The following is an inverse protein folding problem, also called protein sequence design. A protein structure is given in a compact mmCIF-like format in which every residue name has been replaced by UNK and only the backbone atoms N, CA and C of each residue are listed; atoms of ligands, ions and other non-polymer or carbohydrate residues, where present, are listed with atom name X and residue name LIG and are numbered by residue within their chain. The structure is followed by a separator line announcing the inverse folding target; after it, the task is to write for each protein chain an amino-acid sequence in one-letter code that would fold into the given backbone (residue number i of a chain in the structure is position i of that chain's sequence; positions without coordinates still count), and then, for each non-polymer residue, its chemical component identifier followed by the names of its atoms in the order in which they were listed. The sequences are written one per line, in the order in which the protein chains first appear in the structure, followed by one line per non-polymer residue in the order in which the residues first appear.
data_IF_769341561423
#
_entry.id   IF_769341561423
#
_cell.length_a   1.000
_cell.length_b   1.000
_cell.length_c   1.000
_cell.angle_alpha   90.00
_cell.angle_beta   90.00
_cell.angle_gamma   90.00
#
_symmetry.space_group_name_H-M   'P 1'
#
loop_
_entity.id
_entity.type
_entity.pdbx_description
1 polymer ?
#
# COMPACT_ATOMS: atom_id res chain seq x y z
N UNK A 1 18.65 34.14 11.29
CA UNK A 1 17.43 33.69 10.94
C UNK A 1 17.77 32.22 10.90
N UNK A 2 17.20 31.72 12.01
CA UNK A 2 17.40 30.13 12.54
C UNK A 2 16.42 29.27 12.04
N UNK A 3 17.07 28.94 11.17
CA UNK A 3 15.68 27.83 10.19
C UNK A 3 15.66 26.58 11.89
N UNK A 4 14.23 26.88 11.78
CA UNK A 4 14.24 25.57 13.38
C UNK A 4 14.13 24.21 12.45
N UNK A 5 14.16 23.29 13.33
CA UNK A 5 15.25 21.41 13.13
C UNK A 5 13.38 21.38 12.29
N UNK A 6 13.52 20.47 11.20
CA UNK A 6 12.06 20.04 10.64
C UNK A 6 11.46 19.07 12.11
N UNK A 7 10.89 19.10 12.46
CA UNK A 7 9.79 18.15 13.73
C UNK A 7 10.00 16.87 12.95
N UNK A 8 10.40 16.07 13.56
CA UNK A 8 10.44 14.64 12.67
C UNK A 8 9.29 14.16 13.39
N UNK A 9 9.11 13.73 11.70
CA UNK A 9 7.42 13.48 11.14
C UNK A 9 7.34 12.06 11.79
N UNK A 10 6.60 12.07 13.04
CA UNK A 10 6.83 10.54 13.76
C UNK A 10 5.14 10.24 13.18
N UNK A 11 4.81 8.77 12.68
CA UNK A 11 3.80 8.35 12.06
C UNK A 11 3.57 7.63 12.87
N UNK A 12 2.44 7.37 13.70
CA UNK A 12 2.26 6.74 14.96
C UNK A 12 0.66 6.21 14.69
N UNK A 13 1.16 5.12 13.38
CA UNK A 13 -0.21 4.61 12.67
C UNK A 13 0.03 2.83 13.50
N UNK A 14 -1.02 2.24 13.47
CA UNK A 14 -1.58 0.90 13.76
C UNK A 14 -2.34 0.37 13.47
N UNK A 15 -2.20 -0.81 12.13
CA UNK A 15 -3.87 -1.58 12.24
C UNK A 15 -4.49 -1.93 13.61
N UNK A 16 -5.88 -1.74 13.69
CA UNK A 16 -6.83 -2.13 14.66
C UNK A 16 -6.65 -3.83 14.67
N UNK A 17 -7.18 -4.37 15.69
CA UNK A 17 -7.35 -6.01 15.98
C UNK A 17 -8.13 -6.40 14.38
N UNK A 18 -7.57 -6.75 13.46
CA UNK A 18 -8.13 -7.28 12.14
C UNK A 18 -8.08 -8.65 12.76
N UNK A 19 -9.49 -9.79 12.00
CA UNK A 19 -9.10 -10.66 11.94
C UNK A 19 -8.67 -11.19 10.30
N UNK A 20 -7.50 -11.79 10.89
CA UNK A 20 -6.90 -12.03 9.44
C UNK A 20 -7.60 -13.35 8.50
N UNK A 21 -7.35 -13.56 7.38
CA UNK A 21 -7.47 -14.53 6.77
C UNK A 21 -6.74 -15.88 7.05
N UNK A 22 -7.47 -17.12 7.19
CA UNK A 22 -6.38 -18.21 7.47
C UNK A 22 -5.26 -17.95 6.42
N UNK A 23 -3.96 -18.69 6.99
CA UNK A 23 -3.16 -19.02 6.01
C UNK A 23 -2.92 -19.64 5.16
N UNK A 24 -3.94 -20.96 5.14
CA UNK A 24 -4.26 -21.93 4.04
C UNK A 24 -5.50 -20.92 3.18
N UNK A 25 -5.80 -20.39 3.41
CA UNK A 25 -7.08 -19.43 2.38
C UNK A 25 -6.03 -18.90 0.99
N UNK A 26 -6.62 -19.71 -0.02
CA UNK A 26 -5.95 -19.67 -1.23
C UNK A 26 -6.62 -17.88 -1.92
N UNK A 27 -6.17 -17.13 -1.72
CA UNK A 27 -6.48 -15.52 -2.24
C UNK A 27 -6.35 -15.97 -3.69
N UNK A 28 -5.74 -16.08 -4.44
CA UNK A 28 -5.13 -15.82 -5.86
C UNK A 28 -4.67 -17.08 -6.40
N UNK A 29 -5.08 -17.58 -7.91
CA UNK A 29 -4.16 -18.49 -8.15
C UNK A 29 -4.16 -18.15 -9.80
N UNK A 30 -2.62 -17.79 -9.95
CA UNK A 30 -2.05 -17.15 -11.34
C UNK A 30 -1.36 -18.91 -12.31
N UNK A 31 -1.72 -19.75 -12.79
CA UNK A 31 -1.36 -20.84 -13.62
C UNK A 31 -0.81 -20.53 -15.47
N UNK A 32 0.45 -20.01 -15.17
CA UNK A 32 0.98 -19.75 -16.71
C UNK A 32 0.03 -18.61 -17.23
N UNK A 33 0.36 -17.87 -16.83
CA UNK A 33 -0.55 -16.30 -17.48
C UNK A 33 -0.06 -15.78 -18.15
N UNK A 34 -0.19 -14.50 -18.79
CA UNK A 34 0.37 -13.51 -19.65
C UNK A 34 0.08 -12.13 -18.94
N UNK A 35 0.98 -11.35 -18.97
CA UNK A 35 0.81 -10.23 -18.34
C UNK A 35 1.36 -9.60 -19.66
N UNK A 36 0.27 -8.28 -20.07
CA UNK A 36 0.02 -7.98 -21.95
C UNK A 36 -0.40 -6.54 -20.99
N UNK A 37 0.06 -5.20 -21.78
CA UNK A 37 -0.57 -3.95 -22.03
C UNK A 37 -1.20 -3.78 -23.71
N UNK A 38 -2.42 -3.88 -23.71
CA UNK A 38 -2.82 -3.86 -25.08
C UNK A 38 -2.44 -5.03 -26.09
N UNK A 39 -1.37 -4.84 -27.01
CA UNK A 39 -0.80 -6.29 -27.90
C UNK A 39 0.34 -6.32 -27.33
N UNK A 40 0.72 -5.71 -26.65
CA UNK A 40 2.50 -5.87 -26.46
C UNK A 40 2.33 -6.97 -24.71
N UNK A 41 3.15 -8.13 -24.92
CA UNK A 41 2.96 -9.13 -24.10
C UNK A 41 4.29 -8.34 -23.38
N UNK A 42 4.66 -8.34 -22.12
CA UNK A 42 5.39 -7.76 -21.06
C UNK A 42 6.46 -9.32 -20.66
N UNK A 43 5.37 -10.46 -19.91
CA UNK A 43 5.66 -11.26 -19.15
C UNK A 43 4.66 -13.04 -19.88
N UNK A 44 5.55 -13.73 -20.08
CA UNK A 44 4.93 -15.32 -20.07
C UNK A 44 4.71 -15.84 -18.68
N UNK A 45 4.14 -17.09 -18.63
CA UNK A 45 4.36 -17.94 -18.03
C UNK A 45 4.51 -17.39 -16.35
N UNK A 46 3.38 -16.40 -15.75
CA UNK A 46 3.43 -16.07 -14.60
C UNK A 46 2.63 -17.00 -13.84
N UNK A 47 3.14 -17.68 -12.66
CA UNK A 47 2.30 -18.60 -12.07
C UNK A 47 2.55 -18.45 -10.33
N UNK A 48 1.61 -17.98 -9.74
CA UNK A 48 1.78 -17.43 -8.37
C UNK A 48 0.16 -18.08 -7.44
N UNK A 49 0.57 -18.88 -6.65
CA UNK A 49 -0.56 -18.83 -5.84
C UNK A 49 -0.17 -17.91 -4.70
N UNK A 50 -1.52 -17.00 -4.16
CA UNK A 50 -1.53 -16.17 -2.70
C UNK A 50 -2.39 -16.69 -2.30
N UNK A 51 -1.68 -16.68 -0.27
CA UNK A 51 -2.51 -17.45 0.58
C UNK A 51 -3.10 -15.98 1.48
N UNK A 52 -3.75 -16.87 2.15
CA UNK A 52 -4.43 -14.91 3.19
C UNK A 52 -3.47 -14.75 4.01
N UNK A 53 -1.93 -14.96 4.41
CA UNK A 53 -0.97 -14.45 5.27
C UNK A 53 -0.09 -14.71 4.55
N UNK A 54 0.44 -14.34 3.39
CA UNK A 54 1.11 -14.29 2.68
C UNK A 54 2.17 -12.86 2.59
N UNK A 55 3.15 -12.86 2.57
CA UNK A 55 4.04 -11.60 2.59
C UNK A 55 5.22 -11.46 1.58
N UNK A 56 4.87 -11.22 0.40
CA UNK A 56 5.48 -11.56 -0.41
C UNK A 56 6.33 -9.59 -1.51
N UNK A 57 7.19 -10.21 -1.71
CA UNK A 57 8.37 -8.44 -2.29
C UNK A 57 8.19 -9.33 -3.87
N UNK A 58 7.85 -8.63 -4.61
CA UNK A 58 8.24 -8.46 -6.12
C UNK A 58 9.20 -7.18 -6.74
N UNK A 59 10.41 -7.89 -7.16
CA UNK A 59 11.46 -6.74 -7.51
C UNK A 59 11.64 -7.37 -9.46
N UNK A 60 12.45 -6.67 -9.80
CA UNK A 60 13.43 -6.75 -11.34
C UNK A 60 13.50 -5.44 -11.69
N UNK A 61 13.83 -5.60 -13.36
CA UNK A 61 14.30 -4.25 -13.61
C UNK A 61 13.11 -3.44 -13.85
N UNK A 62 13.59 -2.09 -14.21
CA UNK A 62 13.36 -1.01 -14.41
C UNK A 62 11.91 -1.35 -15.82
N UNK A 63 10.72 -1.30 -15.52
CA UNK A 63 10.20 -1.40 -17.12
C UNK A 63 9.43 -2.80 -17.41
N UNK A 64 10.30 -4.04 -16.64
CA UNK A 64 9.31 -5.46 -16.90
C UNK A 64 8.14 -5.42 -16.45
N UNK A 65 7.32 -4.57 -16.04
CA UNK A 65 5.94 -4.36 -15.70
C UNK A 65 5.54 -4.82 -14.74
N UNK A 66 6.07 -4.44 -13.08
CA UNK A 66 5.78 -4.94 -11.97
C UNK A 66 4.59 -4.38 -11.46
N UNK A 67 4.60 -2.76 -11.52
CA UNK A 67 3.50 -2.39 -11.22
C UNK A 67 2.16 -2.59 -12.24
N UNK A 68 2.31 -3.21 -13.42
CA UNK A 68 1.08 -3.36 -13.91
C UNK A 68 1.18 -5.14 -13.32
N UNK A 69 1.73 -5.79 -13.19
CA UNK A 69 1.42 -6.79 -12.68
C UNK A 69 0.75 -6.77 -10.97
N UNK A 70 1.19 -5.35 -10.34
CA UNK A 70 0.72 -5.58 -9.27
C UNK A 70 -0.81 -5.36 -9.52
N UNK A 71 -1.49 -4.10 -10.46
CA UNK A 71 -2.00 -3.92 -11.16
C UNK A 71 -3.23 -5.40 -11.49
N UNK A 72 -2.76 -5.77 -12.53
CA UNK A 72 -3.35 -7.28 -12.65
C UNK A 72 -4.03 -8.17 -11.51
N UNK A 73 -2.77 -8.10 -10.72
CA UNK A 73 -3.53 -9.07 -8.89
C UNK A 73 -4.34 -8.09 -8.45
N UNK A 74 -4.46 -6.79 -8.19
CA UNK A 74 -5.68 -5.92 -8.16
C UNK A 74 -7.22 -5.95 -8.61
N UNK A 75 -6.74 -6.21 -10.03
CA UNK A 75 -8.00 -6.09 -10.86
C UNK A 75 -8.73 -7.81 -10.58
N UNK A 76 -7.90 -8.52 -10.75
CA UNK A 76 -8.38 -10.17 -10.38
C UNK A 76 -9.20 -10.50 -8.80
N UNK A 77 -8.43 -9.65 -8.12
CA UNK A 77 -8.89 -9.66 -6.59
C UNK A 77 -9.86 -8.57 -6.17
N UNK A 78 -10.59 -7.63 -6.88
CA UNK A 78 -11.98 -6.84 -7.24
C UNK A 78 -12.96 -8.04 -7.47
N UNK A 79 -12.50 -8.91 -8.11
CA UNK A 79 -13.77 -10.11 -8.48
C UNK A 79 -14.06 -10.77 -7.52
N UNK A 80 -13.68 -11.05 -6.46
CA UNK A 80 -13.58 -11.81 -5.10
C UNK A 80 -13.75 -10.73 -3.48
N UNK A 81 -15.71 -10.61 -4.06
CA UNK A 81 -15.73 -9.51 -3.08
C UNK A 81 -15.53 -10.18 -1.00
N UNK A 82 -15.68 -11.57 -1.25
CA UNK A 82 -15.67 -12.41 -0.15
C UNK A 82 -14.40 -11.78 0.81
N UNK A 83 -13.14 -11.13 0.26
CA UNK A 83 -11.96 -10.61 0.68
C UNK A 83 -11.93 -9.15 0.55
N UNK A 84 -11.69 -8.24 2.17
CA UNK A 84 -11.36 -6.99 1.89
C UNK A 84 -9.59 -6.54 1.24
N UNK A 85 -9.90 -6.28 0.38
CA UNK A 85 -8.88 -5.45 -0.18
C UNK A 85 -8.07 -4.27 -0.30
N UNK A 86 -6.96 -3.40 -0.27
CA UNK A 86 -6.60 -2.30 -0.69
C UNK A 86 -5.53 -2.26 -1.62
N UNK A 87 -5.27 -1.31 -2.72
CA UNK A 87 -4.23 -1.51 -3.16
C UNK A 87 -3.75 0.26 -3.34
N UNK A 88 -2.29 0.57 -2.59
CA UNK A 88 -1.64 1.33 -3.03
C UNK A 88 -1.22 1.59 -3.91
N UNK A 89 -1.40 2.35 -4.76
CA UNK A 89 -0.20 3.01 -5.93
C UNK A 89 1.09 3.81 -5.26
N UNK A 90 1.91 3.68 -6.79
CA UNK A 90 3.13 4.38 -6.56
C UNK A 90 2.56 6.10 -6.57
N UNK A 91 1.83 6.39 -7.18
CA UNK A 91 1.11 7.70 -7.51
C UNK A 91 -0.39 7.86 -6.99
N UNK A 92 -0.34 8.42 -5.46
CA UNK A 92 -1.41 8.51 -4.86
C UNK A 92 -2.28 8.77 -5.67
N UNK A 93 -2.36 9.68 -7.09
CA UNK A 93 -3.03 10.81 -7.87
C UNK A 93 -4.12 9.83 -8.41
N UNK A 94 -3.75 8.24 -8.63
CA UNK A 94 -4.82 7.69 -8.58
C UNK A 94 -5.40 7.02 -8.20
N UNK A 95 -5.51 7.44 -6.93
CA UNK A 95 -6.88 6.38 -6.04
C UNK A 95 -6.95 7.67 -4.97
N UNK A 96 -6.95 8.83 -5.21
CA UNK A 96 -7.45 10.06 -3.98
C UNK A 96 -7.98 10.98 -4.92
N UNK A 97 -9.22 11.17 -4.26
CA UNK A 97 -10.33 12.07 -4.84
C UNK A 97 -9.56 13.30 -4.44
N UNK A 98 -8.78 14.06 -5.51
CA UNK A 98 -8.23 15.42 -5.49
C UNK A 98 -9.07 16.99 -4.90
N UNK A 99 -10.27 16.61 -5.21
CA UNK A 99 -11.54 17.68 -4.96
C UNK A 99 -12.05 17.56 -3.73
N UNK A 100 -12.02 16.67 -2.94
CA UNK A 100 -12.35 16.62 -1.82
C UNK A 100 -11.25 16.81 -0.41
N UNK A 101 -12.32 17.56 0.50
CA UNK A 101 -11.40 17.19 1.60
C UNK A 101 -10.61 15.89 2.47
N UNK A 102 -9.60 15.94 3.32
CA UNK A 102 -9.20 14.95 3.50
C UNK A 102 -10.08 14.56 4.84
N UNK A 103 -11.00 15.03 5.85
CA UNK A 103 -12.24 14.61 6.48
C UNK A 103 -12.94 14.09 5.56
N UNK A 104 -13.72 14.63 4.28
CA UNK A 104 -14.75 14.03 3.69
C UNK A 104 -13.94 12.77 2.89
N UNK A 105 -13.45 12.86 2.69
CA UNK A 105 -12.45 11.56 2.19
C UNK A 105 -12.00 10.03 2.66
N UNK A 106 -11.97 10.62 4.27
CA UNK A 106 -12.09 9.42 5.45
C UNK A 106 -13.25 9.22 5.73
N UNK A 107 -14.92 10.02 5.96
CA UNK A 107 -15.86 9.77 6.72
C UNK A 107 -16.72 8.93 5.81
N UNK A 108 -17.61 8.10 6.35
CA UNK A 108 -18.77 6.98 5.94
C UNK A 108 -19.80 7.60 6.23
N UNK A 109 -19.65 7.52 7.14
CA UNK A 109 -21.40 8.37 8.06
C UNK A 109 -21.59 9.57 7.73
N UNK A 110 -20.42 10.17 8.24
CA UNK A 110 -20.53 12.17 8.18
C UNK A 110 -21.12 12.48 9.81
N UNK A 111 -21.20 11.22 10.68
CA UNK A 111 -21.75 11.96 11.89
C UNK A 111 -20.77 12.60 12.37
N UNK A 112 -20.95 13.46 13.57
CA UNK A 112 -20.19 14.28 14.49
C UNK A 112 -18.53 12.87 15.20
N UNK A 113 -19.75 12.19 15.70
CA UNK A 113 -18.06 11.82 16.58
C UNK A 113 -17.38 11.29 15.42
N UNK A 114 -17.49 10.60 14.14
CA UNK A 114 -16.68 9.90 13.49
C UNK A 114 -15.75 11.02 12.88
N UNK A 115 -17.12 12.24 12.33
CA UNK A 115 -15.63 13.34 11.85
C UNK A 115 -14.47 13.48 13.32
N UNK A 116 -15.58 14.06 14.40
CA UNK A 116 -14.07 14.04 15.40
C UNK A 116 -12.78 13.39 15.31
N UNK A 117 -13.43 11.66 15.68
CA UNK A 117 -12.41 10.85 15.51
C UNK A 117 -11.51 10.64 14.65
N UNK A 118 -11.81 11.12 13.08
CA UNK A 118 -10.78 11.38 11.79
C UNK A 118 -9.98 12.22 12.09
N UNK A 119 -10.57 13.81 12.49
CA UNK A 119 -9.95 14.69 13.12
C UNK A 119 -8.86 14.12 13.96
N UNK A 120 -8.49 13.91 14.80
CA UNK A 120 -8.05 13.37 15.77
C UNK A 120 -6.67 12.24 15.36
N UNK A 121 -7.19 11.68 14.64
CA UNK A 121 -6.30 10.90 13.85
C UNK A 121 -5.40 11.63 12.69
N UNK A 122 -5.95 12.62 11.94
CA UNK A 122 -5.27 13.54 10.77
C UNK A 122 -4.40 14.31 12.04
N UNK A 123 -4.95 14.46 13.31
CA UNK A 123 -4.13 15.43 13.92
C UNK A 123 -2.70 14.88 14.34
N UNK A 124 -2.92 13.66 15.09
CA UNK A 124 -1.90 12.74 15.52
C UNK A 124 -0.97 12.29 14.26
N UNK A 125 -1.34 13.13 12.88
CA UNK A 125 -0.26 12.98 11.69
C UNK A 125 0.41 13.97 11.57
N UNK A 126 -0.03 15.07 11.86
CA UNK A 126 1.02 16.58 12.07
C UNK A 126 -0.08 17.40 10.76
N UNK A 127 -1.32 16.50 10.76
CA UNK A 127 -2.03 17.59 10.03
C UNK A 127 -2.99 19.11 10.35
N UNK A 128 -2.82 19.95 9.83
CA UNK A 128 -3.53 20.97 10.52
C UNK A 128 -4.67 21.34 10.75
N UNK A 129 -5.62 22.23 11.36
CA UNK A 129 -6.99 22.05 10.62
C UNK A 129 -7.12 22.50 9.48
N UNK A 130 -6.61 23.80 8.56
CA UNK A 130 -6.41 24.08 7.51
C UNK A 130 -6.11 22.86 5.95
N UNK A 131 -5.28 22.18 6.63
CA UNK A 131 -5.20 20.87 5.40
C UNK A 131 -6.08 19.91 5.40
N UNK A 132 -6.60 19.86 6.81
CA UNK A 132 -8.04 18.73 7.17
C UNK A 132 -9.07 19.31 6.23
N UNK A 133 -9.09 20.15 6.12
CA UNK A 133 -10.52 20.93 4.95
C UNK A 133 -10.08 21.64 3.79
N UNK A 134 -9.10 21.42 3.37
CA UNK A 134 -8.40 22.06 2.06
C UNK A 134 -8.48 20.60 1.18
N UNK A 135 -9.00 21.05 -0.15
CA UNK A 135 -8.71 19.82 -1.11
C UNK A 135 -7.18 19.20 -1.03
N UNK A 136 -7.43 17.89 -1.26
CA UNK A 136 -6.19 16.99 -1.02
C UNK A 136 -5.37 16.76 -2.29
N UNK A 137 -5.38 17.68 -3.09
CA UNK A 137 -5.01 17.98 -4.48
C UNK A 137 -3.77 19.36 -4.07
N UNK A 138 -4.05 20.03 -2.29
CA UNK A 138 -3.24 21.10 -2.25
C UNK A 138 -2.32 20.44 -1.21
N UNK A 139 -2.30 19.42 -0.60
CA UNK A 139 -1.52 18.47 0.24
C UNK A 139 -0.28 18.29 -1.07
N UNK A 140 0.82 17.95 -0.39
CA UNK A 140 2.14 17.89 -0.13
C UNK A 140 2.31 16.20 -0.54
N UNK A 141 3.12 15.48 -1.41
CA UNK A 141 3.31 14.05 -1.90
C UNK A 141 3.38 13.35 -0.41
N UNK A 142 4.33 13.29 0.73
CA UNK A 142 4.61 12.79 2.06
C UNK A 142 3.02 13.00 2.75
N UNK A 143 2.18 14.12 2.67
CA UNK A 143 0.42 14.43 3.38
C UNK A 143 -0.01 13.48 2.50
N UNK A 144 0.00 13.17 1.24
CA UNK A 144 -1.07 12.67 0.40
C UNK A 144 -0.71 10.73 0.69
N UNK A 145 0.61 10.52 0.67
CA UNK A 145 0.78 9.65 1.71
C UNK A 145 0.50 9.08 2.80
N UNK A 146 0.66 10.00 4.18
CA UNK A 146 0.08 9.53 5.32
C UNK A 146 -1.69 9.45 5.26
N UNK A 147 -2.48 10.27 4.37
CA UNK A 147 -3.75 10.44 4.33
C UNK A 147 -3.97 8.57 3.55
N UNK A 148 -3.16 8.13 2.85
CA UNK A 148 -3.34 7.43 2.22
C UNK A 148 -3.02 5.92 3.05
N UNK A 149 -1.98 5.70 4.04
CA UNK A 149 -1.97 4.96 5.12
C UNK A 149 -2.84 5.59 6.25
N UNK A 150 -3.24 6.47 6.11
CA UNK A 150 -4.57 6.24 7.54
C UNK A 150 -5.94 5.91 6.95
N UNK A 151 -6.27 5.88 5.91
CA UNK A 151 -7.36 5.00 4.79
C UNK A 151 -7.15 3.57 5.36
N UNK A 152 -6.22 3.47 4.50
CA UNK A 152 -5.86 1.69 4.82
C UNK A 152 -5.85 1.15 6.31
N UNK A 153 -5.53 2.31 7.45
CA UNK A 153 -5.42 1.71 9.03
C UNK A 153 -6.98 1.83 8.78
N UNK A 154 -7.69 2.39 8.74
CA UNK A 154 -9.42 2.58 8.79
C UNK A 154 -10.17 1.73 8.28
N UNK A 155 -9.77 1.81 6.96
CA UNK A 155 -10.36 0.39 6.17
C UNK A 155 -10.00 -1.36 6.51
N UNK A 156 -9.14 -1.32 7.33
CA UNK A 156 -8.66 -2.75 8.04
C UNK A 156 -8.49 -3.79 6.66
N UNK A 157 -7.79 -3.48 5.30
CA UNK A 157 -8.30 -4.72 4.66
C UNK A 157 -7.54 -6.19 5.19
N UNK A 158 -7.72 -7.09 4.59
CA UNK A 158 -8.23 -8.33 4.39
C UNK A 158 -6.40 -9.06 3.84
N UNK A 159 -6.44 -8.01 2.91
CA UNK A 159 -4.67 -8.73 1.97
C UNK A 159 -4.61 -6.83 1.16
N UNK A 160 -3.47 -6.64 1.06
CA UNK A 160 -2.91 -5.69 0.41
C UNK A 160 -1.50 -5.84 -0.59
N UNK A 161 -1.95 -4.73 -1.53
CA UNK A 161 -1.07 -4.83 -2.76
C UNK A 161 -0.44 -3.36 -2.97
N UNK A 162 0.95 -3.32 -2.74
CA UNK A 162 1.56 -2.34 -2.19
C UNK A 162 2.66 -1.52 -3.27
N UNK A 163 2.75 -0.44 -3.70
CA UNK A 163 3.78 -0.06 -5.23
C UNK A 163 4.54 0.84 -4.41
N UNK A 164 5.50 0.63 -4.39
CA UNK A 164 6.90 1.31 -4.15
C UNK A 164 6.28 1.74 -2.37
N UNK A 165 5.97 1.44 -1.43
CA UNK A 165 5.29 2.45 -0.28
C UNK A 165 5.93 3.36 0.58
N UNK A 166 7.33 3.22 0.54
CA UNK A 166 8.37 4.00 1.16
C UNK A 166 8.85 5.28 0.45
N UNK A 167 8.40 5.07 -0.86
CA UNK A 167 8.87 6.25 -1.87
C UNK A 167 8.59 7.32 -1.46
N UNK A 168 7.71 8.05 -0.79
CA UNK A 168 7.31 9.56 -0.79
C UNK A 168 7.25 9.77 0.50
N UNK A 169 7.65 9.08 1.62
CA UNK A 169 8.28 9.06 2.66
C UNK A 169 9.99 9.80 3.23
N UNK A 170 10.28 10.83 3.77
CA UNK A 170 11.84 11.05 4.40
C UNK A 170 11.98 9.47 5.17
N UNK A 171 13.04 9.92 5.52
CA UNK A 171 13.94 9.01 5.38
C UNK A 171 13.82 8.94 7.15
N UNK A 172 13.45 9.66 7.81
CA UNK A 172 13.31 9.43 8.86
C UNK A 172 11.50 8.52 9.92
N UNK A 173 10.84 8.76 8.40
CA UNK A 173 9.67 8.21 8.79
C UNK A 173 9.68 7.05 7.82
N UNK A 174 10.60 6.70 6.96
CA UNK A 174 10.47 5.25 6.50
C UNK A 174 10.90 3.90 7.75
N UNK A 175 11.47 3.99 9.00
CA UNK A 175 11.05 2.93 9.76
C UNK A 175 10.00 2.70 10.01
N UNK A 176 9.19 3.48 10.41
CA UNK A 176 8.33 3.61 11.47
C UNK A 176 6.66 2.98 9.93
N UNK A 177 6.78 3.23 8.62
CA UNK A 177 6.11 2.83 7.81
C UNK A 177 6.27 0.95 7.71
N UNK A 178 7.69 0.77 7.77
CA UNK A 178 8.02 -0.69 7.42
C UNK A 178 7.73 -1.42 8.46
N UNK A 179 7.49 -0.36 9.81
CA UNK A 179 6.97 -1.23 11.33
C UNK A 179 5.67 -1.41 11.32
N UNK A 180 4.85 -0.79 10.64
CA UNK A 180 3.22 -0.40 9.92
C UNK A 180 3.00 -1.79 9.36
N UNK A 181 3.35 -2.14 8.39
CA UNK A 181 3.64 -3.04 7.11
C UNK A 181 4.25 -4.30 7.68
N UNK A 182 5.01 -4.60 8.65
CA UNK A 182 5.46 -5.63 9.37
C UNK A 182 5.12 -6.13 10.35
N UNK A 183 3.78 -5.26 11.11
CA UNK A 183 2.76 -5.76 12.35
C UNK A 183 1.69 -5.64 11.68
N UNK A 184 1.44 -5.80 9.91
CA UNK A 184 0.43 -6.16 9.59
C UNK A 184 -0.17 -7.46 9.57
N UNK A 185 -1.17 -7.72 10.38
CA UNK A 185 -1.31 -9.28 10.55
C UNK A 185 -2.19 -10.09 9.04
N UNK A 186 -2.50 -9.04 8.48
CA UNK A 186 -2.91 -10.12 6.94
C UNK A 186 -1.94 -10.09 6.06
N UNK A 187 -2.53 -10.73 4.53
CA UNK A 187 -1.41 -10.96 3.23
C UNK A 187 -1.10 -10.45 2.64
N UNK A 188 -0.15 -9.28 2.16
CA UNK A 188 0.39 -8.41 1.04
C UNK A 188 1.19 -8.81 0.09
N UNK A 189 1.23 -8.29 -1.06
CA UNK A 189 2.71 -8.60 -2.17
C UNK A 189 2.47 -6.67 -2.27
N UNK A 190 3.64 -6.81 -2.07
CA UNK A 190 4.69 -5.46 -2.71
C UNK A 190 5.46 -5.32 -3.55
N UNK A 191 5.85 -4.38 -4.50
CA UNK A 191 6.88 -4.13 -5.31
C UNK A 191 7.73 -3.11 -4.61
N UNK A 192 9.09 -3.38 -4.51
CA UNK A 192 9.79 -2.24 -3.96
C UNK A 192 11.35 -2.14 -4.75
N UNK A 193 12.10 -1.41 -4.78
CA UNK A 193 13.36 -1.06 -4.46
C UNK A 193 13.99 -0.60 -2.85
N UNK A 194 13.39 -0.83 -2.12
CA UNK A 194 13.66 -0.74 -0.77
C UNK A 194 14.17 -2.04 -0.43
N UNK A 195 15.40 -2.46 0.08
CA UNK A 195 16.18 -3.64 0.22
C UNK A 195 15.44 -3.53 2.12
N UNK A 196 15.46 -2.78 2.35
CA UNK A 196 15.36 -2.84 4.65
C UNK A 196 13.94 -2.67 4.44
N UNK A 197 12.97 -2.27 3.23
CA UNK A 197 11.90 -2.91 3.50
C UNK A 197 11.60 -4.23 3.02
N UNK A 198 11.85 -4.50 2.33
CA UNK A 198 11.76 -5.91 1.62
C UNK A 198 12.00 -7.12 2.60
N UNK A 199 13.41 -6.67 3.50
CA UNK A 199 13.49 -7.40 4.58
C UNK A 199 13.13 -7.65 6.00
N UNK A 200 12.48 -6.79 6.17
CA UNK A 200 11.83 -6.39 7.15
C UNK A 200 10.13 -7.49 7.37
N UNK A 201 9.83 -6.86 5.91
CA UNK A 201 8.60 -7.04 5.83
C UNK A 201 8.29 -8.48 4.92
N UNK A 202 8.57 -8.70 4.03
CA UNK A 202 8.30 -10.32 3.24
C UNK A 202 9.23 -10.99 3.32
N UNK A 203 7.87 -11.78 3.45
CA UNK A 203 8.50 -13.48 3.46
C UNK A 203 9.33 -14.12 2.60
N UNK A 204 8.75 -14.20 1.19
CA UNK A 204 9.19 -14.64 0.00
C UNK A 204 9.55 -13.52 -0.64
N UNK A 205 10.52 -13.53 -1.87
CA UNK A 205 10.90 -12.68 -2.36
C UNK A 205 10.58 -13.21 -4.36
N UNK A 206 10.28 -12.62 -4.89
CA UNK A 206 10.25 -13.31 -6.22
C UNK A 206 11.03 -11.87 -7.48
N UNK A 207 11.82 -12.56 -8.23
CA UNK A 207 12.32 -12.14 -9.23
C UNK A 207 11.32 -11.76 -10.51
N UNK A 208 10.53 -10.65 -10.69
CA UNK A 208 9.79 -10.50 -12.17
C UNK A 208 10.94 -10.47 -13.31
N UNK A 209 10.41 -11.37 -14.42
CA UNK A 209 11.60 -11.37 -15.47
C UNK A 209 10.44 -11.38 -16.80
N UNK A 210 10.69 -11.63 -17.92
CA UNK A 210 9.68 -11.70 -19.36
C UNK A 210 9.15 -12.53 -19.34
N UNK A 211 10.21 -14.10 -18.56
CA UNK A 211 9.78 -15.23 -18.65
C UNK A 211 9.11 -16.00 -17.58
N UNK A 212 8.46 -14.59 -16.47
CA UNK A 212 7.78 -15.09 -15.32
C UNK A 212 8.56 -15.06 -14.10
N UNK A 213 7.97 -15.45 -12.75
CA UNK A 213 8.35 -15.38 -11.87
C UNK A 213 9.29 -15.82 -11.15
N UNK A 214 10.19 -16.02 -10.53
CA UNK A 214 11.75 -16.89 -9.94
C UNK A 214 11.72 -16.17 -8.56
N UNK A 215 11.40 -17.41 -7.42
CA UNK A 215 12.31 -17.43 -5.98
C UNK A 215 13.47 -16.93 -6.10
N UNK A 216 13.36 -15.99 -5.06
CA UNK A 216 14.92 -15.74 -4.74
C UNK A 216 15.39 -16.05 -3.18
N UNK A 217 16.52 -16.88 -2.77
CA UNK A 217 16.56 -17.15 -1.66
C UNK A 217 17.30 -15.76 -0.51
N UNK A 218 17.89 -14.58 -1.50
CA UNK A 218 18.49 -13.59 -0.59
C UNK A 218 18.57 -12.70 -1.44
N UNK A 219 18.16 -11.14 -1.24
CA UNK A 219 18.54 -9.68 -1.45
C UNK A 219 20.01 -9.11 -2.00
#
# INVERSE_FOLDING_TARGET
MTSQPYDEEIINLHFPSLTPLSPQKRVLLLDQEELAIGDLVLVKNLSLTLQGQDKIGIIGSNGVGKSTFLKMIWDLLQENKSIRTAYMPQDYTERLPLTQTPVQFLQHSGDREEINTIQLHLASLNFTFSEMHHPISELSGGQQGKLFLLQLVLTSPQFLLLDEPTRNFSPTSQPEIRRLFADYPGGLVTVSHDRTFLKEVCKKIYRLTENGLVEIESL
#
